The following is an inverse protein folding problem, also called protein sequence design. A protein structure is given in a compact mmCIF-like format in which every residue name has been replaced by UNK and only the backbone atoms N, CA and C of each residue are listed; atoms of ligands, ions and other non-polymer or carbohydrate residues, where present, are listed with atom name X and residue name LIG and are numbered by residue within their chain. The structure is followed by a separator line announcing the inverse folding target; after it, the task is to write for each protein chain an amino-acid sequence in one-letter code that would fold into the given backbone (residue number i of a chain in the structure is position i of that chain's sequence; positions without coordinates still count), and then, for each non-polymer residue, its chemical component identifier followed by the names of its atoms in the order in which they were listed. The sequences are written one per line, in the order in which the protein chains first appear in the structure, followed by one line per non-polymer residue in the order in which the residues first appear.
data_IF_796592066595
#
_entry.id   IF_796592066595
#
_cell.length_a   1.000
_cell.length_b   1.000
_cell.length_c   1.000
_cell.angle_alpha   90.00
_cell.angle_beta   90.00
_cell.angle_gamma   90.00
#
_symmetry.space_group_name_H-M   'P 1'
#
loop_
_entity.id
_entity.type
_entity.pdbx_description
1 polymer ?
#
# COMPACT_ATOMS: atom_id res chain seq x y z
N UNK A 1 1.74 17.70 11.74
CA UNK A 1 2.39 18.57 12.02
C UNK A 1 3.65 19.01 12.61
N UNK A 2 3.97 19.89 11.77
CA UNK A 2 5.55 20.13 11.38
C UNK A 2 6.70 19.91 12.65
N UNK A 3 7.88 19.10 11.79
CA UNK A 3 8.71 19.01 13.58
C UNK A 3 9.01 19.78 14.01
N UNK A 4 9.22 21.12 13.46
CA UNK A 4 9.83 22.34 13.83
C UNK A 4 8.63 22.81 14.95
N UNK A 5 7.52 22.68 15.02
CA UNK A 5 6.45 23.21 16.10
C UNK A 5 6.99 22.08 17.46
N UNK A 6 6.72 20.46 16.82
CA UNK A 6 7.27 20.03 17.93
C UNK A 6 8.33 20.08 18.86
N UNK A 7 9.26 20.28 18.38
CA UNK A 7 10.80 20.97 19.04
C UNK A 7 10.58 22.39 19.73
N UNK A 8 9.41 22.93 19.28
CA UNK A 8 9.67 24.71 19.58
C UNK A 8 8.68 24.16 21.03
N UNK A 9 7.66 23.72 20.74
CA UNK A 9 6.51 23.06 22.19
C UNK A 9 7.35 22.30 23.47
N UNK A 10 8.63 21.43 22.60
CA UNK A 10 9.35 20.82 23.75
C UNK A 10 10.39 22.18 24.58
N UNK A 11 11.23 22.90 23.61
CA UNK A 11 11.88 23.78 24.45
C UNK A 11 11.35 24.28 24.91
N UNK A 12 10.15 25.23 24.78
CA UNK A 12 9.42 25.82 26.11
C UNK A 12 9.27 24.94 27.02
N UNK A 13 8.35 23.73 27.19
CA UNK A 13 8.09 23.11 28.21
C UNK A 13 9.58 22.91 29.15
N UNK A 14 10.62 22.13 28.83
CA UNK A 14 11.52 22.13 29.65
C UNK A 14 12.22 23.16 29.87
N UNK A 15 12.31 24.34 29.39
CA UNK A 15 12.50 25.93 30.06
C UNK A 15 11.73 26.26 30.98
N UNK A 16 10.63 25.95 30.59
CA UNK A 16 9.19 25.95 31.93
C UNK A 16 9.64 25.37 33.09
N UNK A 17 9.63 24.07 33.11
CA UNK A 17 10.13 23.18 34.27
C UNK A 17 11.86 23.57 34.78
N UNK A 18 12.73 23.96 33.98
CA UNK A 18 13.88 24.40 34.77
C UNK A 18 13.60 25.67 35.62
N UNK A 19 12.94 26.72 35.03
CA UNK A 19 12.36 27.97 35.80
C UNK A 19 11.54 27.50 37.22
N UNK A 20 10.58 26.26 37.22
CA UNK A 20 9.80 26.45 38.34
C UNK A 20 10.76 25.53 39.05
N UNK A 21 11.77 25.14 38.62
CA UNK A 21 12.94 24.09 39.61
C UNK A 21 13.78 25.15 40.00
N UNK A 22 14.09 26.18 39.40
CA UNK A 22 15.17 26.89 39.85
C UNK A 22 14.28 28.31 41.19
N UNK A 23 13.06 28.16 40.98
CA UNK A 23 11.83 29.18 42.22
C UNK A 23 11.61 28.29 43.10
N UNK A 24 11.82 26.99 42.78
CA UNK A 24 11.40 26.02 44.43
C UNK A 24 13.02 26.33 44.90
N UNK A 25 14.46 25.60 44.19
CA UNK A 25 15.19 25.96 44.75
C UNK A 25 15.67 27.16 45.63
N UNK A 26 15.48 28.05 45.26
CA UNK A 26 15.76 29.57 45.80
C UNK A 26 14.42 29.60 46.98
N UNK A 27 13.55 29.42 46.79
CA UNK A 27 12.23 28.93 48.16
C UNK A 27 12.82 28.17 49.23
N UNK A 28 13.77 27.17 48.20
CA UNK A 28 14.00 26.54 49.74
C UNK A 28 15.28 26.63 50.53
N UNK A 29 15.98 27.87 50.10
CA UNK A 29 17.13 28.28 50.73
C UNK A 29 16.34 29.29 51.53
N UNK A 30 15.78 30.29 51.39
CA UNK A 30 15.35 31.57 52.28
C UNK A 30 14.82 31.06 53.27
N UNK A 31 15.21 31.17 53.99
CA UNK A 31 14.41 30.97 55.59
C UNK A 31 13.74 32.22 56.14
N UNK A 32 12.61 31.69 56.71
CA UNK A 32 11.51 32.62 56.68
C UNK A 32 12.03 33.47 58.15
N UNK A 33 11.97 34.80 57.99
CA UNK A 33 12.73 35.50 58.74
C UNK A 33 12.47 35.22 60.26
N UNK A 34 10.98 35.12 60.69
CA UNK A 34 11.03 34.46 61.94
C UNK A 34 11.98 33.60 63.00
N UNK A 35 12.57 33.08 61.76
CA UNK A 35 13.36 31.69 62.42
C UNK A 35 14.54 32.19 62.34
N UNK A 36 15.62 33.12 62.26
CA UNK A 36 16.41 33.62 61.74
C UNK A 36 17.01 33.84 63.18
N UNK A 37 16.88 34.33 64.43
CA UNK A 37 17.04 34.40 65.57
C UNK A 37 17.46 33.22 66.09
N UNK A 38 16.00 32.47 66.34
CA UNK A 38 16.56 31.16 66.89
C UNK A 38 17.41 30.32 66.27
N UNK A 39 17.80 30.13 64.79
CA UNK A 39 19.24 29.37 64.54
C UNK A 39 20.23 30.13 65.06
N UNK A 40 20.19 31.79 64.76
CA UNK A 40 21.81 32.39 65.58
C UNK A 40 21.83 31.94 67.03
N UNK A 41 20.39 32.00 67.65
CA UNK A 41 20.66 31.65 69.10
C UNK A 41 21.26 30.01 69.38
N UNK A 42 20.67 29.03 68.53
CA UNK A 42 21.15 27.93 68.63
C UNK A 42 22.69 27.64 68.20
N UNK A 43 23.51 28.80 67.49
CA UNK A 43 24.54 28.52 66.92
C UNK A 43 25.03 28.99 68.03
N UNK A 44 25.17 30.08 69.21
CA UNK A 44 25.89 30.54 69.94
C UNK A 44 25.77 30.03 70.99
N UNK A 45 24.47 28.89 71.34
CA UNK A 45 24.56 28.11 72.33
C UNK A 45 25.30 26.81 72.09
N UNK A 46 25.45 26.23 71.03
CA UNK A 46 26.39 25.63 70.85
C UNK A 46 28.07 25.38 70.99
N UNK A 47 28.70 27.48 70.77
CA UNK A 47 29.63 27.36 70.81
C UNK A 47 29.98 27.48 72.42
N UNK A 48 29.06 28.17 72.97
CA UNK A 48 28.97 28.22 74.73
C UNK A 48 28.88 26.98 75.11
N UNK A 49 28.38 26.08 74.97
CA UNK A 49 28.37 24.40 75.32
C UNK A 49 29.86 23.94 75.15
N UNK A 50 30.64 24.43 73.97
CA UNK A 50 31.93 24.00 73.70
C UNK A 50 32.52 24.94 74.66
N UNK A 51 32.85 25.52 75.05
CA UNK A 51 33.69 26.77 75.73
C UNK A 51 33.81 26.28 77.20
N UNK A 52 32.31 25.93 77.66
CA UNK A 52 32.04 25.74 79.05
C UNK A 52 33.06 23.92 79.07
N UNK A 53 32.34 23.16 78.17
CA UNK A 53 33.47 21.59 78.19
C UNK A 53 34.58 21.33 78.10
N UNK A 54 35.74 23.01 77.14
CA UNK A 54 36.96 23.03 77.59
C UNK A 54 37.27 23.81 79.08
N UNK A 55 36.48 23.97 79.72
CA UNK A 55 36.92 24.38 80.82
C UNK A 55 37.69 25.90 81.07
N UNK A 56 37.23 26.76 80.03
CA UNK A 56 38.12 28.17 79.73
C UNK A 56 36.97 29.13 80.30
N UNK A 57 36.78 28.99 81.95
CA UNK A 57 35.96 30.49 82.48
C UNK A 57 36.48 31.98 82.63
N UNK A 58 37.94 31.92 82.01
CA UNK A 58 38.37 33.17 82.30
C UNK A 58 37.66 34.48 81.32
N UNK A 59 36.77 34.78 82.51
CA UNK A 59 36.47 36.09 82.67
C UNK A 59 35.71 36.79 82.08
N UNK A 60 34.35 36.21 81.57
CA UNK A 60 33.25 36.20 80.55
C UNK A 60 31.90 36.63 81.72
N UNK A 61 31.58 37.49 82.08
CA UNK A 61 30.46 38.06 82.23
C UNK A 61 28.97 37.34 81.30
N UNK A 62 28.19 37.12 81.59
CA UNK A 62 26.81 36.88 80.86
C UNK A 62 25.71 37.78 80.51
N UNK A 63 26.36 39.34 80.52
CA UNK A 63 25.86 40.45 80.03
C UNK A 63 26.59 40.90 78.94
N UNK A 64 27.19 39.82 78.61
CA UNK A 64 28.55 40.61 77.31
C UNK A 64 28.13 39.57 76.00
N UNK A 65 26.98 38.38 76.08
CA UNK A 65 26.52 37.65 75.20
C UNK A 65 25.33 39.03 74.23
N UNK A 66 25.80 40.01 74.31
CA UNK A 66 24.75 41.00 73.37
C UNK A 66 24.14 40.29 71.94
N UNK A 67 23.21 39.85 71.92
CA UNK A 67 22.62 39.13 70.31
C UNK A 67 22.90 40.08 69.53
N UNK A 68 23.82 40.88 69.41
CA UNK A 68 23.84 42.51 68.59
C UNK A 68 25.01 42.21 67.33
N UNK A 69 26.00 41.19 67.33
CA UNK A 69 26.52 40.60 65.87
C UNK A 69 26.04 39.42 65.34
N UNK A 70 25.31 39.57 64.48
CA UNK A 70 25.23 39.23 63.58
C UNK A 70 26.27 39.60 62.65
N UNK A 71 27.30 38.45 62.66
CA UNK A 71 28.27 38.62 62.27
C UNK A 71 28.16 38.13 61.03
N UNK A 72 28.38 38.76 59.75
CA UNK A 72 28.18 39.01 58.35
C UNK A 72 28.63 37.60 57.87
N UNK A 73 29.72 36.79 58.67
CA UNK A 73 30.82 35.97 58.35
C UNK A 73 29.26 34.50 58.76
N UNK A 74 28.72 34.48 59.76
CA UNK A 74 27.85 33.88 60.29
C UNK A 74 26.78 33.24 59.28
N UNK A 75 26.34 34.02 58.80
CA UNK A 75 25.30 34.40 57.70
C UNK A 75 25.43 33.65 56.52
N UNK A 76 27.17 34.03 56.06
CA UNK A 76 27.12 33.75 54.54
C UNK A 76 28.00 32.43 54.83
N UNK A 77 28.25 31.73 55.51
CA UNK A 77 28.35 30.32 56.11
C UNK A 77 27.10 29.25 56.56
N UNK A 78 25.91 30.03 56.71
CA UNK A 78 24.75 29.38 56.90
C UNK A 78 24.10 29.33 55.30
N UNK A 79 23.94 30.78 54.76
CA UNK A 79 23.99 30.46 53.56
C UNK A 79 24.75 29.61 51.57
N UNK A 80 26.00 29.16 52.77
CA UNK A 80 27.15 27.94 52.26
C UNK A 80 26.77 26.73 52.15
N UNK A 81 26.55 26.58 53.49
CA UNK A 81 25.74 25.55 54.24
C UNK A 81 24.65 24.66 53.70
N UNK A 82 23.26 25.89 53.53
CA UNK A 82 22.35 25.50 53.05
C UNK A 82 22.64 24.88 51.30
N UNK A 83 23.04 25.68 50.57
CA UNK A 83 23.54 25.73 49.47
C UNK A 83 24.36 24.69 49.08
N UNK A 84 24.92 24.06 49.97
CA UNK A 84 26.20 22.83 49.34
C UNK A 84 25.09 21.67 49.39
N UNK A 85 24.20 21.55 50.56
CA UNK A 85 23.15 20.80 51.04
C UNK A 85 22.37 20.73 49.63
N UNK A 86 21.62 21.36 49.26
CA UNK A 86 20.35 21.78 48.34
C UNK A 86 21.03 21.24 47.11
N UNK A 87 21.89 21.53 46.08
CA UNK A 87 22.69 21.35 45.17
C UNK A 87 22.55 19.88 44.49
N UNK A 88 22.71 18.58 45.21
CA UNK A 88 22.95 17.53 44.62
C UNK A 88 21.09 17.55 44.08
N UNK A 89 20.34 17.55 45.26
CA UNK A 89 19.05 17.62 45.06
C UNK A 89 18.22 18.12 43.45
N UNK A 90 19.14 19.60 43.55
CA UNK A 90 18.95 20.37 41.93
C UNK A 90 19.33 19.50 40.83
N UNK A 91 20.47 19.29 41.30
CA UNK A 91 21.36 18.43 39.94
C UNK A 91 20.57 17.25 40.29
N UNK A 92 19.89 16.52 40.58
CA UNK A 92 19.29 15.36 40.44
C UNK A 92 17.85 15.66 39.83
N UNK A 93 16.96 16.70 40.07
CA UNK A 93 15.84 17.08 39.32
C UNK A 93 16.26 17.73 37.90
N UNK A 94 17.48 18.59 37.86
CA UNK A 94 17.31 18.46 36.67
C UNK A 94 17.79 17.49 35.30
N UNK A 95 18.69 16.57 35.80
CA UNK A 95 18.55 15.41 35.37
C UNK A 95 17.44 14.83 35.13
N UNK A 96 16.84 14.33 35.86
CA UNK A 96 15.20 13.68 35.80
C UNK A 96 14.90 14.62 34.71
N UNK A 97 14.22 16.04 34.52
CA UNK A 97 13.59 16.75 33.69
C UNK A 97 14.23 16.50 32.04
N UNK A 98 15.73 16.51 32.33
CA UNK A 98 16.46 15.78 31.13
C UNK A 98 16.37 14.33 30.34
N UNK A 99 15.98 13.74 30.92
CA UNK A 99 16.29 12.31 30.87
C UNK A 99 14.53 12.11 30.55
N UNK A 100 13.41 12.13 30.87
CA UNK A 100 12.20 12.55 31.15
C UNK A 100 12.04 12.97 29.69
N UNK A 101 12.39 14.68 29.42
CA UNK A 101 12.24 15.39 28.24
C UNK A 101 12.79 14.50 26.75
N UNK A 102 14.30 13.99 27.29
CA UNK A 102 14.94 13.54 25.66
C UNK A 102 13.91 11.97 25.57
N UNK A 103 13.43 11.30 26.30
CA UNK A 103 12.40 9.74 26.18
C UNK A 103 11.04 10.33 25.58
N UNK A 104 10.27 11.08 26.30
CA UNK A 104 9.42 11.96 25.50
C UNK A 104 9.55 12.48 24.19
N UNK A 105 10.45 13.07 23.67
CA UNK A 105 10.76 13.05 22.33
C UNK A 105 11.33 12.37 21.71
N UNK A 106 11.51 11.50 21.71
CA UNK A 106 12.58 10.61 21.29
C UNK A 106 10.97 9.46 20.34
N UNK A 107 9.81 8.93 21.54
CA UNK A 107 8.63 8.72 21.05
C UNK A 107 7.88 9.21 20.19
N UNK A 108 7.59 10.40 20.48
CA UNK A 108 6.93 11.37 19.62
C UNK A 108 7.39 11.10 18.05
N UNK A 109 8.77 11.38 18.10
CA UNK A 109 9.52 11.17 17.06
C UNK A 109 9.51 10.31 15.90
N UNK A 110 9.33 8.57 16.91
CA UNK A 110 9.35 7.54 16.51
C UNK A 110 8.03 7.36 15.82
N UNK A 111 7.28 7.73 16.63
CA UNK A 111 5.63 7.69 15.91
C UNK A 111 5.97 8.78 14.51
N UNK A 112 5.95 9.98 14.62
CA UNK A 112 6.21 10.39 13.13
C UNK A 112 6.53 10.08 12.23
N UNK A 113 8.18 9.29 12.51
CA UNK A 113 8.51 8.77 11.55
C UNK A 113 7.82 7.11 11.49
N UNK A 114 7.12 6.78 11.71
CA UNK A 114 6.47 5.45 11.78
C UNK A 114 5.12 6.07 10.94
N UNK A 115 4.48 6.92 11.02
CA UNK A 115 3.53 7.27 10.46
C UNK A 115 4.26 7.75 8.43
N UNK A 116 4.78 8.83 8.88
CA UNK A 116 6.12 9.36 7.49
C UNK A 116 6.26 7.65 6.35
N UNK A 117 6.74 6.52 7.15
CA UNK A 117 7.00 5.93 6.60
C UNK A 117 6.18 4.66 6.18
N UNK A 118 4.69 4.88 7.10
CA UNK A 118 3.21 3.80 6.78
C UNK A 118 2.75 5.00 5.62
N UNK A 119 2.92 6.23 5.00
CA UNK A 119 2.10 7.22 4.29
C UNK A 119 3.27 6.63 2.62
N UNK A 120 4.57 6.98 3.14
CA UNK A 120 5.22 6.42 1.99
C UNK A 120 4.89 5.06 1.36
N UNK A 121 4.74 3.81 2.22
CA UNK A 121 4.89 3.47 1.43
C UNK A 121 3.43 2.51 1.41
N UNK A 122 2.51 3.05 1.26
CA UNK A 122 1.01 3.17 0.76
C UNK A 122 0.65 3.95 -0.55
N UNK A 123 1.86 5.17 -0.81
CA UNK A 123 1.90 6.02 -1.72
C UNK A 123 2.43 5.23 -2.83
N UNK A 124 4.13 4.54 -2.56
CA UNK A 124 4.53 3.54 -3.04
C UNK A 124 3.70 2.46 -3.67
N UNK A 125 2.88 1.67 -3.02
CA UNK A 125 2.05 0.58 -3.63
C UNK A 125 0.44 1.24 -4.43
N UNK A 126 0.50 2.25 -4.47
CA UNK A 126 -0.70 3.28 -5.14
C UNK A 126 -0.35 3.68 -6.66
N UNK A 127 1.48 3.59 -6.77
CA UNK A 127 1.66 4.71 -7.85
C UNK A 127 1.03 6.19 -8.03
N UNK A 128 0.19 6.55 -7.36
CA UNK A 128 -0.01 7.51 -7.59
C UNK A 128 0.45 9.02 -7.29
N UNK A 129 1.14 9.48 -8.89
CA UNK A 129 1.81 10.53 -8.70
C UNK A 129 1.12 11.68 -7.98
N UNK A 130 -0.20 12.29 -8.00
CA UNK A 130 -0.82 13.76 -7.66
C UNK A 130 -0.30 14.31 -6.23
N UNK A 131 0.18 12.83 -5.64
CA UNK A 131 -0.24 13.11 -3.83
C UNK A 131 1.31 13.17 -3.16
N UNK A 132 2.28 12.73 -4.00
CA UNK A 132 3.85 12.36 -3.39
C UNK A 132 4.34 13.98 -3.90
N UNK A 133 4.23 14.72 -4.63
CA UNK A 133 4.66 16.05 -4.73
C UNK A 133 4.41 17.20 -4.06
N UNK A 134 3.47 17.26 -2.85
CA UNK A 134 2.64 18.63 -2.36
C UNK A 134 3.49 18.23 -0.83
N UNK A 135 4.24 17.85 -0.14
CA UNK A 135 4.84 17.63 0.95
C UNK A 135 6.11 17.33 1.38
N UNK A 136 6.80 16.75 0.62
CA UNK A 136 8.14 15.26 0.78
C UNK A 136 9.84 16.17 0.48
N UNK A 137 10.33 15.67 1.24
CA UNK A 137 11.97 16.20 0.87
C UNK A 137 12.28 16.19 -0.28
N UNK A 138 13.05 16.55 -1.21
CA UNK A 138 13.11 16.51 -2.49
C UNK A 138 13.50 15.43 -2.71
N UNK A 139 15.13 14.92 -2.41
CA UNK A 139 15.56 13.41 -2.64
C UNK A 139 14.89 12.50 -2.73
N UNK A 140 13.41 12.31 -1.68
CA UNK A 140 12.39 11.14 -1.93
C UNK A 140 11.93 11.23 -2.86
N UNK A 141 11.34 12.62 -3.31
CA UNK A 141 10.26 12.51 -4.95
C UNK A 141 11.58 12.34 -5.91
N UNK A 142 12.64 12.93 -5.94
CA UNK A 142 13.82 12.27 -7.02
C UNK A 142 14.26 10.45 -7.15
N UNK A 143 14.43 10.32 -5.98
CA UNK A 143 14.30 8.52 -5.97
C UNK A 143 13.55 7.95 -6.01
N UNK A 144 12.09 8.29 -5.95
CA UNK A 144 11.07 8.15 -6.02
C UNK A 144 10.78 7.95 -7.94
N UNK A 145 10.88 8.80 -8.54
CA UNK A 145 10.69 8.72 -9.94
C UNK A 145 12.21 8.31 -10.77
N UNK A 146 13.22 8.12 -10.32
CA UNK A 146 14.33 7.16 -10.58
C UNK A 146 13.84 5.48 -10.78
N UNK A 147 13.12 4.95 -9.25
CA UNK A 147 12.98 3.90 -9.22
C UNK A 147 12.13 3.79 -10.38
N UNK A 148 10.98 4.74 -10.36
CA UNK A 148 9.88 4.41 -11.29
C UNK A 148 10.60 4.48 -12.76
N UNK A 149 11.12 5.45 -12.99
CA UNK A 149 11.37 5.63 -14.63
C UNK A 149 12.12 4.33 -14.85
N UNK A 150 13.32 3.80 -13.98
CA UNK A 150 13.66 2.06 -14.01
C UNK A 150 12.83 1.03 -14.08
N UNK A 151 11.69 1.26 -13.16
CA UNK A 151 10.43 0.23 -13.61
C UNK A 151 9.82 0.26 -14.31
N UNK A 152 9.93 1.59 -15.22
CA UNK A 152 9.10 1.23 -16.24
C UNK A 152 9.79 1.14 -17.65
N UNK A 153 11.43 1.30 -17.69
CA UNK A 153 12.09 0.59 -18.55
C UNK A 153 12.19 -0.29 -18.81
N UNK A 154 12.54 -1.41 -17.40
CA UNK A 154 12.20 -2.90 -17.34
C UNK A 154 10.97 -3.69 -17.96
N UNK A 155 9.88 -2.88 -17.35
CA UNK A 155 9.10 -3.37 -17.91
C UNK A 155 8.78 -3.18 -19.50
N UNK A 156 8.92 -2.07 -20.07
CA UNK A 156 9.28 -2.26 -21.73
C UNK A 156 9.95 -2.78 -22.52
N UNK A 157 11.18 -3.03 -21.81
CA UNK A 157 12.52 -4.15 -21.99
C UNK A 157 11.28 -5.83 -22.20
N UNK A 158 10.89 -5.91 -20.95
CA UNK A 158 10.49 -7.43 -20.76
C UNK A 158 9.07 -7.27 -22.36
N UNK A 159 8.76 -6.43 -22.25
CA UNK A 159 7.29 -6.61 -22.91
C UNK A 159 7.73 -7.04 -24.48
N UNK A 160 8.92 -5.86 -24.98
CA UNK A 160 9.92 -6.21 -26.08
C UNK A 160 10.30 -7.26 -26.67
N UNK A 161 11.20 -7.47 -25.23
CA UNK A 161 11.86 -9.50 -25.60
C UNK A 161 10.66 -10.58 -25.24
N UNK A 162 9.82 -10.23 -24.47
CA UNK A 162 8.27 -11.27 -24.90
C UNK A 162 7.50 -11.43 -26.02
N UNK A 163 7.61 -10.43 -26.61
CA UNK A 163 7.02 -10.30 -28.40
C UNK A 163 7.60 -10.49 -28.66
N UNK A 164 9.17 -10.44 -29.05
CA UNK A 164 10.12 -10.53 -29.77
C UNK A 164 10.47 -12.85 -29.98
N UNK A 165 10.67 -12.82 -28.81
CA UNK A 165 10.26 -14.42 -28.38
C UNK A 165 9.48 -15.13 -29.30
N UNK A 166 8.14 -14.38 -28.58
CA UNK A 166 6.91 -15.29 -28.99
C UNK A 166 6.87 -14.86 -30.75
N UNK A 167 7.17 -14.21 -31.64
CA UNK A 167 7.28 -13.80 -32.68
C UNK A 167 8.09 -14.70 -33.66
N UNK A 168 9.17 -15.04 -32.61
CA UNK A 168 10.36 -16.18 -33.54
C UNK A 168 9.58 -17.34 -33.12
N UNK A 169 9.12 -17.66 -32.10
CA UNK A 169 8.55 -19.08 -31.32
C UNK A 169 6.94 -19.69 -32.44
N UNK A 170 6.51 -18.30 -32.81
CA UNK A 170 5.29 -18.24 -33.73
C UNK A 170 6.12 -18.81 -35.13
N UNK A 171 7.21 -18.20 -35.87
CA UNK A 171 7.32 -18.46 -37.11
C UNK A 171 8.15 -20.01 -37.11
N UNK A 172 8.95 -20.53 -35.92
CA UNK A 172 9.19 -21.90 -36.22
C UNK A 172 7.69 -22.63 -35.70
N UNK A 173 6.99 -22.55 -35.08
CA UNK A 173 5.69 -22.98 -35.29
C UNK A 173 5.26 -23.30 -36.64
N UNK A 174 4.70 -22.17 -37.03
CA UNK A 174 4.34 -22.14 -38.70
C UNK A 174 5.05 -22.73 -39.57
N UNK A 175 6.48 -22.67 -39.34
CA UNK A 175 7.14 -24.10 -40.27
C UNK A 175 7.04 -25.24 -40.27
N UNK A 176 6.55 -25.69 -38.66
CA UNK A 176 6.61 -26.91 -38.41
C UNK A 176 5.30 -27.37 -38.80
N UNK A 177 4.19 -26.41 -38.32
CA UNK A 177 2.43 -26.80 -39.20
C UNK A 177 2.87 -27.03 -40.66
N UNK A 178 3.33 -26.38 -41.07
CA UNK A 178 3.41 -26.27 -42.87
C UNK A 178 4.42 -27.52 -43.09
N UNK A 179 5.32 -28.38 -42.37
CA UNK A 179 6.48 -29.84 -42.64
C UNK A 179 5.13 -30.46 -42.30
N UNK A 180 4.72 -30.74 -41.03
CA UNK A 180 3.39 -31.78 -40.96
C UNK A 180 2.22 -31.99 -41.71
N UNK A 181 1.97 -30.94 -41.74
CA UNK A 181 0.45 -31.14 -43.34
C UNK A 181 1.55 -31.25 -44.50
N UNK A 182 2.40 -31.43 -45.31
CA UNK A 182 3.19 -32.36 -45.91
C UNK A 182 3.18 -33.37 -45.79
N UNK A 183 3.55 -34.03 -44.20
CA UNK A 183 3.87 -35.39 -44.15
C UNK A 183 2.07 -36.52 -43.66
N UNK A 184 1.12 -35.62 -43.91
CA UNK A 184 -0.20 -36.35 -43.92
C UNK A 184 -0.49 -36.55 -42.03
N UNK A 185 0.28 -35.84 -41.09
CA UNK A 185 0.38 -36.24 -39.52
C UNK A 185 -0.72 -35.20 -38.75
N UNK A 186 -2.27 -35.51 -39.43
CA UNK A 186 -3.14 -34.46 -39.04
C UNK A 186 -3.09 -34.16 -37.24
N UNK A 187 -2.76 -35.26 -36.58
CA UNK A 187 -2.85 -35.39 -35.11
C UNK A 187 -2.07 -33.81 -34.22
N UNK A 188 -0.66 -34.12 -35.03
CA UNK A 188 0.51 -33.25 -34.55
C UNK A 188 -0.13 -32.14 -34.83
N UNK A 189 -0.45 -31.96 -35.94
CA UNK A 189 -0.79 -30.47 -36.58
C UNK A 189 -1.70 -29.80 -35.54
N UNK A 190 -2.96 -30.11 -34.80
CA UNK A 190 -4.09 -30.28 -34.30
C UNK A 190 -2.86 -29.88 -32.88
N UNK A 191 -1.94 -30.41 -32.59
CA UNK A 191 -1.40 -29.99 -31.22
C UNK A 191 -0.39 -28.74 -31.17
N UNK A 192 0.16 -28.51 -32.52
CA UNK A 192 0.75 -27.49 -33.02
C UNK A 192 0.05 -25.84 -32.91
N UNK A 193 -1.04 -26.36 -33.15
CA UNK A 193 -1.89 -24.87 -33.31
C UNK A 193 -2.63 -24.79 -31.51
N UNK A 194 -2.73 -25.91 -31.12
CA UNK A 194 -2.78 -25.53 -29.12
C UNK A 194 -1.54 -24.52 -29.04
N UNK A 195 -0.15 -25.09 -29.44
CA UNK A 195 0.75 -24.53 -28.60
C UNK A 195 0.99 -23.09 -28.95
N UNK A 196 0.36 -22.72 -30.40
CA UNK A 196 0.00 -21.37 -31.12
C UNK A 196 -0.66 -20.58 -30.70
N UNK A 197 -1.83 -20.96 -30.75
CA UNK A 197 -2.83 -20.41 -29.81
C UNK A 197 -2.83 -20.28 -28.22
N UNK A 198 -1.92 -21.01 -27.26
CA UNK A 198 -1.26 -20.76 -26.15
C UNK A 198 -0.47 -19.57 -26.22
N UNK A 199 0.78 -19.38 -27.21
CA UNK A 199 1.50 -18.44 -27.49
C UNK A 199 0.98 -17.01 -27.66
N UNK A 200 -0.53 -16.21 -28.08
CA UNK A 200 -1.30 -15.72 -28.53
C UNK A 200 -1.47 -15.60 -27.66
N UNK A 201 -2.59 -16.29 -26.46
CA UNK A 201 -2.50 -15.93 -25.17
C UNK A 201 -1.47 -14.83 -24.10
N UNK A 202 -0.29 -15.91 -24.34
CA UNK A 202 0.53 -15.59 -23.27
C UNK A 202 0.68 -13.75 -24.18
N UNK A 203 1.44 -13.68 -25.45
CA UNK A 203 0.88 -12.33 -25.69
C UNK A 203 0.09 -11.62 -25.56
N UNK A 204 -1.21 -11.76 -25.13
CA UNK A 204 -2.23 -11.03 -25.12
C UNK A 204 -2.49 -10.42 -23.89
N UNK A 205 -1.82 -11.29 -22.71
CA UNK A 205 -1.50 -11.32 -21.66
C UNK A 205 -0.45 -9.74 -21.23
N UNK A 206 0.33 -10.55 -21.86
CA UNK A 206 1.66 -9.49 -22.13
C UNK A 206 1.43 -7.80 -22.36
N UNK A 207 0.46 -7.16 -23.09
CA UNK A 207 -0.25 -6.15 -23.69
C UNK A 207 -0.08 -5.28 -22.34
N UNK A 208 -0.24 -3.68 -22.95
CA UNK A 208 -0.33 -3.02 -22.11
C UNK A 208 -1.36 -1.31 -22.92
N UNK A 209 -1.96 -0.86 -22.84
CA UNK A 209 -2.90 0.11 -23.02
C UNK A 209 -2.26 0.83 -23.45
N UNK A 210 -0.94 1.74 -23.01
CA UNK A 210 0.03 2.56 -23.90
C UNK A 210 0.80 2.46 -24.74
N UNK A 211 0.63 1.20 -25.59
CA UNK A 211 1.52 0.83 -26.46
C UNK A 211 0.77 0.44 -27.79
N UNK A 212 -0.55 0.31 -27.55
CA UNK A 212 -1.30 -0.26 -28.48
C UNK A 212 -2.25 0.86 -29.20
N UNK A 213 -2.62 1.11 -30.54
CA UNK A 213 -3.60 1.68 -31.13
C UNK A 213 -4.73 0.90 -30.97
N UNK A 214 -5.94 1.36 -30.18
CA UNK A 214 -7.18 1.20 -30.21
C UNK A 214 -7.86 1.41 -31.51
N UNK A 215 -8.81 0.59 -31.62
CA UNK A 215 -9.73 0.75 -33.03
C UNK A 215 -11.35 0.75 -32.74
N UNK A 216 -12.20 0.82 -33.30
CA UNK A 216 -13.46 0.86 -33.57
C UNK A 216 -13.72 -0.79 -34.08
N UNK A 217 -13.94 -1.62 -33.04
CA UNK A 217 -14.97 -3.23 -33.10
C UNK A 217 -15.58 -3.13 -33.10
N UNK A 218 -16.78 -3.93 -34.38
CA UNK A 218 -17.84 -4.45 -34.10
C UNK A 218 -18.00 -5.68 -33.06
N UNK A 219 -18.51 -6.22 -32.35
CA UNK A 219 -18.21 -7.01 -31.12
C UNK A 219 -19.40 -7.93 -31.60
N UNK A 220 -20.95 -7.59 -32.67
CA UNK A 220 -21.70 -8.24 -32.84
C UNK A 220 -21.22 -9.51 -34.45
N UNK A 221 -20.30 -8.49 -35.17
CA UNK A 221 -19.77 -9.16 -36.72
C UNK A 221 -18.67 -10.05 -35.91
N UNK A 222 -17.71 -9.78 -34.93
CA UNK A 222 -16.51 -10.41 -34.34
C UNK A 222 -17.44 -11.84 -34.02
N UNK A 223 -18.43 -11.54 -32.68
CA UNK A 223 -18.66 -13.05 -31.89
C UNK A 223 -19.41 -13.65 -32.94
N UNK A 224 -20.48 -13.42 -34.13
CA UNK A 224 -20.86 -13.80 -35.31
C UNK A 224 -19.58 -15.04 -36.32
N UNK A 225 -18.67 -14.68 -36.31
CA UNK A 225 -17.34 -14.99 -36.92
C UNK A 225 -16.63 -16.24 -35.79
N UNK A 226 -16.54 -16.08 -34.48
CA UNK A 226 -16.20 -16.77 -33.73
C UNK A 226 -17.27 -17.70 -33.69
N UNK A 227 -18.57 -17.82 -33.15
CA UNK A 227 -19.58 -18.84 -33.42
C UNK A 227 -19.43 -19.41 -34.77
N UNK A 228 -19.08 -19.27 -35.57
CA UNK A 228 -19.43 -20.06 -37.30
C UNK A 228 -18.14 -20.87 -37.40
N UNK A 229 -17.20 -20.53 -36.56
CA UNK A 229 -16.04 -21.61 -36.57
C UNK A 229 -16.26 -22.94 -35.58
N UNK A 230 -16.60 -22.15 -34.65
CA UNK A 230 -17.01 -23.40 -33.84
C UNK A 230 -18.33 -23.96 -34.27
N UNK A 231 -19.44 -23.46 -35.02
CA UNK A 231 -20.35 -24.39 -35.19
C UNK A 231 -19.82 -25.70 -36.27
N UNK A 232 -18.70 -25.65 -36.49
CA UNK A 232 -18.59 -26.70 -37.26
C UNK A 232 -17.69 -27.96 -36.14
N UNK A 233 -17.53 -27.62 -35.09
CA UNK A 233 -17.26 -28.57 -34.36
C UNK A 233 -18.58 -29.00 -33.58
N UNK A 234 -19.22 -27.80 -33.07
CA UNK A 234 -20.49 -28.06 -32.12
C UNK A 234 -21.45 -27.04 -32.64
N UNK A 235 -22.51 -27.94 -33.00
CA UNK A 235 -23.54 -27.24 -34.46
C UNK A 235 -24.71 -26.93 -33.43
N UNK A 236 -24.90 -26.62 -31.85
CA UNK A 236 -25.44 -26.52 -30.86
C UNK A 236 -25.23 -24.94 -30.69
N UNK A 237 -24.83 -24.12 -31.46
CA UNK A 237 -23.95 -22.76 -31.03
C UNK A 237 -25.11 -22.01 -31.64
N UNK A 238 -25.86 -21.15 -30.99
CA UNK A 238 -26.60 -20.20 -31.06
C UNK A 238 -25.99 -19.17 -30.97
N UNK A 239 -26.35 -17.96 -32.09
CA UNK A 239 -26.03 -16.53 -32.12
C UNK A 239 -26.94 -15.59 -31.99
N UNK A 240 -27.28 -14.51 -31.12
CA UNK A 240 -28.27 -13.27 -31.27
C UNK A 240 -27.65 -12.28 -30.87
N UNK A 241 -28.18 -11.16 -31.44
CA UNK A 241 -27.47 -9.73 -31.15
C UNK A 241 -28.99 -8.65 -31.70
N UNK A 242 -28.84 -7.78 -31.22
CA UNK A 242 -29.61 -6.36 -31.47
C UNK A 242 -29.39 -5.57 -32.41
N UNK A 243 -30.08 -5.77 -33.24
CA UNK A 243 -29.81 -4.96 -34.37
C UNK A 243 -29.54 -3.26 -34.60
N UNK A 244 -30.36 -3.28 -33.64
CA UNK A 244 -31.34 -1.50 -33.74
C UNK A 244 -30.03 -0.52 -32.84
N UNK A 245 -29.32 -2.21 -32.33
CA UNK A 245 -28.53 -1.01 -30.90
C UNK A 245 -27.08 -0.84 -32.07
N UNK A 246 -26.24 0.13 -31.12
CA UNK A 246 -24.84 0.48 -31.34
C UNK A 246 -24.08 -1.01 -30.72
N UNK A 247 -23.32 -1.59 -31.53
CA UNK A 247 -22.48 -2.55 -31.22
C UNK A 247 -20.87 -2.85 -30.99
N UNK A 248 -20.69 -1.25 -31.32
CA UNK A 248 -19.72 -0.90 -31.57
C UNK A 248 -18.66 -0.60 -30.11
N UNK A 249 -17.34 -1.08 -29.91
CA UNK A 249 -16.35 -1.13 -28.94
C UNK A 249 -15.32 -0.03 -28.87
N UNK A 250 -14.56 0.59 -28.55
CA UNK A 250 -13.19 1.07 -28.67
C UNK A 250 -12.11 0.00 -27.79
N UNK A 251 -11.80 -1.16 -28.84
CA UNK A 251 -10.76 -2.02 -28.25
C UNK A 251 -9.72 -2.25 -29.70
N UNK A 252 -9.21 -3.61 -29.21
CA UNK A 252 -8.58 -4.58 -30.26
C UNK A 252 -9.00 -5.33 -30.58
N UNK A 253 -9.39 -5.76 -31.90
CA UNK A 253 -10.08 -6.73 -32.43
C UNK A 253 -9.41 -8.23 -32.30
N UNK A 254 -8.54 -8.66 -32.52
CA UNK A 254 -7.64 -9.66 -31.57
C UNK A 254 -7.81 -10.09 -30.54
N UNK A 255 -7.45 -9.08 -29.48
CA UNK A 255 -7.94 -9.13 -27.93
C UNK A 255 -9.20 -9.47 -27.74
N UNK A 256 -10.55 -9.15 -27.84
CA UNK A 256 -11.83 -9.14 -27.91
C UNK A 256 -12.24 -10.54 -28.49
N UNK A 257 -11.27 -10.64 -29.86
CA UNK A 257 -11.78 -12.30 -30.66
C UNK A 257 -10.99 -13.38 -29.51
N UNK A 258 -9.90 -12.93 -28.54
CA UNK A 258 -9.55 -14.06 -28.32
C UNK A 258 -10.49 -14.67 -26.81
N UNK A 259 -10.70 -13.04 -26.21
CA UNK A 259 -11.36 -13.52 -24.79
C UNK A 259 -12.84 -14.31 -25.58
N UNK A 260 -13.26 -13.89 -26.31
CA UNK A 260 -14.85 -14.67 -26.80
C UNK A 260 -14.28 -16.12 -27.42
N UNK A 261 -13.30 -16.21 -27.65
CA UNK A 261 -12.73 -17.44 -28.04
C UNK A 261 -12.38 -18.50 -27.17
N UNK A 262 -11.82 -18.07 -25.77
CA UNK A 262 -11.83 -18.66 -24.72
C UNK A 262 -12.77 -18.55 -24.11
N UNK A 263 -13.90 -17.99 -24.38
CA UNK A 263 -15.20 -17.98 -23.25
C UNK A 263 -15.87 -19.29 -24.37
N UNK A 264 -16.29 -19.23 -25.54
CA UNK A 264 -16.65 -20.36 -26.35
C UNK A 264 -16.43 -21.43 -26.53
N UNK A 265 -14.46 -21.16 -26.87
CA UNK A 265 -13.83 -22.65 -26.15
C UNK A 265 -14.54 -23.51 -24.78
N UNK A 266 -14.64 -23.07 -23.38
CA UNK A 266 -14.81 -23.52 -22.48
C UNK A 266 -16.61 -23.75 -22.00
N UNK A 267 -17.01 -23.05 -22.87
CA UNK A 267 -18.45 -23.60 -22.74
C UNK A 267 -18.33 -24.94 -24.05
N UNK A 268 -17.27 -24.91 -25.15
CA UNK A 268 -17.97 -26.45 -25.56
C UNK A 268 -17.25 -27.35 -24.51
N UNK A 269 -16.07 -27.15 -23.69
CA UNK A 269 -15.55 -27.86 -22.95
C UNK A 269 -16.24 -28.82 -21.88
N UNK A 270 -17.14 -27.69 -21.36
CA UNK A 270 -17.81 -27.92 -19.88
C UNK A 270 -19.44 -27.98 -19.91
N UNK A 271 -19.73 -27.22 -21.01
CA UNK A 271 -21.58 -27.45 -21.67
C UNK A 271 -22.08 -29.01 -21.83
N UNK A 272 -20.74 -29.62 -22.06
CA UNK A 272 -21.19 -30.90 -22.72
C UNK A 272 -21.74 -30.74 -23.63
N UNK A 273 -23.06 -31.69 -24.03
CA UNK A 273 -24.02 -31.52 -25.29
C UNK A 273 -25.09 -30.64 -25.13
N UNK A 274 -25.02 -29.47 -24.30
CA UNK A 274 -25.92 -28.98 -24.06
C UNK A 274 -25.65 -27.60 -25.38
N UNK A 275 -26.88 -26.80 -25.59
CA UNK A 275 -26.64 -25.76 -26.48
C UNK A 275 -26.00 -24.53 -25.70
N UNK A 276 -24.94 -23.92 -26.75
CA UNK A 276 -24.52 -22.68 -26.07
C UNK A 276 -24.76 -21.20 -26.91
N UNK A 277 -25.03 -20.34 -26.07
CA UNK A 277 -26.16 -19.23 -26.74
C UNK A 277 -24.93 -17.79 -26.28
N UNK A 278 -24.33 -17.75 -27.34
CA UNK A 278 -23.66 -16.32 -27.18
C UNK A 278 -25.02 -15.29 -27.73
N UNK A 279 -24.53 -13.82 -26.86
CA UNK A 279 -25.34 -13.26 -27.20
C UNK A 279 -24.64 -11.72 -26.59
N UNK A 280 -24.91 -10.10 -28.05
CA UNK A 280 -24.78 -8.94 -27.80
C UNK A 280 -25.54 -8.10 -27.72
N UNK A 281 -25.65 -7.45 -26.65
CA UNK A 281 -26.64 -6.11 -26.67
C UNK A 281 -25.99 -5.25 -26.23
N UNK A 282 -26.89 -4.49 -25.99
CA UNK A 282 -26.70 -3.01 -25.42
C UNK A 282 -27.44 -2.57 -24.31
N UNK A 283 -27.08 -2.33 -23.63
CA UNK A 283 -27.73 -1.36 -22.60
C UNK A 283 -27.07 -0.23 -21.57
N UNK A 284 -27.90 0.78 -21.98
CA UNK A 284 -27.50 2.16 -21.27
C UNK A 284 -26.28 2.54 -21.77
N UNK A 285 -25.67 2.38 -23.32
CA UNK A 285 -24.09 3.03 -23.34
C UNK A 285 -22.92 1.81 -23.21
N UNK A 286 -23.63 0.71 -22.70
CA UNK A 286 -22.46 -0.16 -22.47
C UNK A 286 -22.88 -1.59 -23.38
N UNK A 287 -22.33 -2.18 -24.40
CA UNK A 287 -22.43 -3.12 -25.32
C UNK A 287 -21.37 -4.45 -24.07
N UNK A 288 -23.00 -5.57 -23.81
CA UNK A 288 -22.31 -6.90 -22.98
C UNK A 288 -22.46 -7.99 -24.01
N UNK A 289 -21.33 -8.50 -24.09
CA UNK A 289 -20.73 -10.25 -24.41
C UNK A 289 -21.50 -11.34 -23.34
N UNK A 290 -22.59 -12.04 -23.97
CA UNK A 290 -22.59 -13.24 -23.23
C UNK A 290 -22.63 -14.29 -23.47
N UNK A 291 -21.81 -15.17 -22.59
CA UNK A 291 -21.88 -16.92 -23.37
C UNK A 291 -22.32 -18.04 -22.11
N UNK A 292 -23.42 -18.37 -22.88
CA UNK A 292 -24.15 -19.54 -21.48
C UNK A 292 -23.71 -20.65 -22.27
N UNK A 293 -23.72 -22.21 -21.04
CA UNK A 293 -23.26 -23.41 -21.36
C UNK A 293 -24.52 -23.61 -20.35
N UNK A 294 -24.69 -25.46 -20.24
CA UNK A 294 -25.68 -26.07 -20.16
C UNK A 294 -25.21 -27.18 -18.95
N UNK A 295 -24.01 -26.80 -18.17
CA UNK A 295 -23.06 -27.54 -18.00
C UNK A 295 -23.40 -27.57 -16.61
N UNK A 296 -22.51 -28.08 -15.66
CA UNK A 296 -22.53 -28.22 -14.06
C UNK A 296 -22.94 -27.14 -13.50
N UNK A 297 -22.38 -25.92 -13.98
CA UNK A 297 -22.63 -24.80 -13.23
C UNK A 297 -20.86 -24.72 -12.27
N UNK A 298 -21.06 -23.68 -11.70
CA UNK A 298 -19.98 -23.30 -11.19
C UNK A 298 -20.25 -22.58 -9.40
N UNK A 299 -19.37 -23.82 -8.40
CA UNK A 299 -19.66 -23.17 -7.11
C UNK A 299 -19.85 -21.84 -6.71
N UNK A 300 -20.36 -21.35 -6.13
CA UNK A 300 -20.35 -19.81 -5.83
C UNK A 300 -19.25 -19.10 -5.10
N UNK A 301 -18.74 -19.86 -4.28
CA UNK A 301 -17.60 -20.22 -3.52
C UNK A 301 -15.95 -19.14 -4.42
N UNK A 302 -16.31 -19.63 -5.31
CA UNK A 302 -14.89 -20.07 -6.51
C UNK A 302 -15.49 -19.41 -7.84
N UNK A 303 -16.34 -18.28 -8.16
CA UNK A 303 -16.32 -17.81 -9.25
C UNK A 303 -16.02 -16.37 -9.20
N UNK A 304 -15.56 -16.01 -7.91
CA UNK A 304 -14.05 -15.03 -7.91
C UNK A 304 -13.50 -15.27 -8.08
N UNK A 305 -12.52 -16.10 -7.80
CA UNK A 305 -11.52 -16.75 -8.52
C UNK A 305 -11.12 -17.47 -9.89
N UNK A 306 -11.99 -17.70 -10.24
CA UNK A 306 -12.00 -18.24 -11.79
C UNK A 306 -11.21 -17.11 -13.03
N UNK A 307 -11.28 -15.47 -12.70
CA UNK A 307 -10.61 -14.91 -13.08
C UNK A 307 -8.80 -14.60 -12.62
N UNK A 308 -8.69 -15.63 -11.46
CA UNK A 308 -7.28 -15.22 -11.49
C UNK A 308 -6.10 -16.38 -12.32
N UNK A 309 -4.87 -15.79 -12.68
CA UNK A 309 -4.18 -16.42 -13.01
C UNK A 309 -3.81 -18.01 -12.51
N UNK A 310 -3.97 -18.59 -13.42
CA UNK A 310 -3.73 -20.22 -13.69
C UNK A 310 -4.62 -20.98 -12.44
N UNK A 311 -5.64 -20.27 -11.97
CA UNK A 311 -6.65 -20.50 -10.70
C UNK A 311 -7.50 -21.97 -11.73
N UNK A 312 -8.23 -22.99 -11.10
CA UNK A 312 -8.33 -23.68 -11.73
C UNK A 312 -9.35 -24.90 -10.49
N UNK A 313 -10.47 -24.95 -10.79
CA UNK A 313 -11.80 -25.48 -10.46
C UNK A 313 -11.14 -27.28 -10.03
N UNK A 314 -11.25 -27.40 -8.47
CA UNK A 314 -10.62 -28.13 -8.01
C UNK A 314 -10.57 -29.94 -8.87
N UNK A 315 -11.85 -29.74 -9.15
CA UNK A 315 -12.24 -31.26 -9.49
C UNK A 315 -12.32 -31.49 -11.66
N UNK A 316 -11.81 -30.30 -12.14
CA UNK A 316 -11.89 -30.37 -13.90
C UNK A 316 -10.39 -30.02 -14.40
N UNK A 317 -10.34 -31.46 -13.82
CA UNK A 317 -8.41 -32.30 -14.71
C UNK A 317 -8.44 -32.05 -16.21
N UNK A 318 -9.62 -31.22 -16.65
CA UNK A 318 -9.40 -31.48 -18.39
C UNK A 318 -8.56 -30.65 -18.90
N UNK A 319 -7.72 -30.72 -20.10
CA UNK A 319 -6.66 -29.93 -20.79
C UNK A 319 -7.18 -28.54 -20.47
N UNK A 320 -5.83 -28.07 -20.30
CA UNK A 320 -5.87 -26.49 -20.85
C UNK A 320 -4.50 -25.92 -19.50
N UNK A 321 -4.18 -25.03 -19.66
CA UNK A 321 -3.08 -24.27 -18.76
C UNK A 321 -3.63 -23.26 -17.71
N UNK A 322 -5.40 -23.14 -17.88
CA UNK A 322 -5.90 -21.87 -16.76
C UNK A 322 -5.38 -20.87 -17.13
N UNK A 323 -5.12 -20.29 -18.26
CA UNK A 323 -4.63 -18.87 -18.55
C UNK A 323 -6.14 -18.33 -19.58
N UNK A 324 -6.72 -18.99 -19.69
CA UNK A 324 -7.88 -18.34 -20.62
C UNK A 324 -8.99 -17.57 -19.76
N UNK A 325 -9.78 -17.78 -18.57
CA UNK A 325 -10.21 -16.72 -18.24
C UNK A 325 -9.76 -15.47 -17.42
N UNK A 326 -8.07 -15.66 -17.13
CA UNK A 326 -7.65 -14.20 -16.65
C UNK A 326 -7.12 -13.33 -17.61
N UNK A 327 -6.82 -14.41 -19.18
CA UNK A 327 -7.22 -13.17 -20.43
C UNK A 327 -8.52 -12.72 -20.59
N UNK A 328 -9.73 -13.46 -20.34
CA UNK A 328 -10.54 -12.57 -20.56
C UNK A 328 -10.97 -11.44 -19.50
N UNK A 329 -10.57 -11.47 -18.29
CA UNK A 329 -10.05 -10.03 -17.23
C UNK A 329 -9.47 -9.54 -17.84
N UNK A 330 -8.43 -9.54 -18.48
CA UNK A 330 -6.91 -8.79 -18.95
C UNK A 330 -7.76 -7.89 -20.25
N UNK A 331 -8.25 -8.77 -20.79
CA UNK A 331 -8.80 -7.92 -22.22
C UNK A 331 -9.82 -6.94 -21.64
N UNK A 332 -10.84 -7.52 -20.68
CA UNK A 332 -11.92 -6.40 -20.43
C UNK A 332 -10.99 -4.75 -20.09
N UNK A 333 -10.52 -5.63 -18.95
CA UNK A 333 -9.38 -4.25 -18.55
C UNK A 333 -8.87 -3.35 -19.22
N UNK A 334 -7.70 -3.74 -20.17
CA UNK A 334 -7.47 -3.15 -21.47
C UNK A 334 -8.40 -2.06 -22.20
N UNK A 335 -9.52 -2.78 -22.33
CA UNK A 335 -10.83 -1.83 -23.23
C UNK A 335 -11.82 -1.33 -22.31
N UNK A 336 -11.40 -1.32 -20.82
CA UNK A 336 -12.31 -0.28 -20.08
C UNK A 336 -13.49 -0.80 -19.41
N UNK A 337 -13.43 -2.01 -19.86
CA UNK A 337 -14.56 -3.40 -19.83
C UNK A 337 -14.53 -4.40 -18.36
N UNK A 338 -15.60 -4.89 -17.72
CA UNK A 338 -15.32 -6.08 -16.76
C UNK A 338 -16.36 -7.09 -17.15
N UNK A 339 -15.62 -8.31 -16.58
CA UNK A 339 -16.36 -9.74 -16.61
C UNK A 339 -16.66 -10.17 -15.27
N UNK A 340 -17.52 -11.27 -15.69
CA UNK A 340 -18.03 -11.67 -14.27
C UNK A 340 -19.04 -13.07 -14.73
N UNK A 341 -19.35 -13.81 -13.85
CA UNK A 341 -20.00 -15.14 -14.01
C UNK A 341 -21.23 -15.12 -13.52
N UNK A 342 -22.09 -15.61 -14.08
CA UNK A 342 -23.20 -15.93 -13.12
C UNK A 342 -23.87 -17.41 -13.57
N UNK A 343 -23.87 -18.27 -12.21
CA UNK A 343 -25.09 -19.77 -12.42
C UNK A 343 -26.52 -19.57 -13.53
N UNK A 344 -26.81 -20.25 -14.40
CA UNK A 344 -27.98 -19.97 -14.67
C UNK A 344 -29.19 -21.27 -14.29
N UNK A 345 -29.50 -20.78 -12.98
CA UNK A 345 -30.54 -21.63 -12.03
C UNK A 345 -29.64 -22.94 -11.41
N UNK A 346 -30.01 -24.05 -11.50
CA UNK A 346 -29.53 -25.54 -10.76
C UNK A 346 -28.29 -25.85 -12.15
N UNK A 347 -28.64 -25.47 -13.22
CA UNK A 347 -27.35 -26.37 -14.35
C UNK A 347 -27.20 -25.11 -15.04
N UNK A 348 -26.35 -25.08 -15.45
CA UNK A 348 -25.40 -23.92 -16.28
C UNK A 348 -24.75 -22.76 -15.99
N UNK A 349 -24.20 -22.09 -16.63
CA UNK A 349 -23.27 -21.05 -16.22
C UNK A 349 -23.32 -19.80 -17.18
N UNK A 350 -22.69 -18.64 -17.38
CA UNK A 350 -22.73 -17.66 -18.21
C UNK A 350 -22.16 -16.46 -18.02
N UNK A 351 -21.19 -16.57 -18.19
CA UNK A 351 -20.02 -15.45 -18.67
C UNK A 351 -20.49 -14.21 -19.33
N UNK A 352 -20.04 -13.32 -18.71
CA UNK A 352 -20.40 -11.77 -19.22
C UNK A 352 -19.10 -10.65 -19.52
N UNK A 353 -19.14 -9.83 -20.43
CA UNK A 353 -18.08 -8.95 -20.64
C UNK A 353 -18.81 -8.20 -21.02
N UNK A 354 -18.85 -6.87 -20.39
CA UNK A 354 -19.28 -5.44 -20.65
C UNK A 354 -18.12 -4.44 -20.85
N UNK A 355 -18.79 -3.23 -21.89
CA UNK A 355 -17.93 -2.90 -22.44
C UNK A 355 -18.28 -1.23 -22.96
N UNK A 356 -17.91 -0.28 -22.21
CA UNK A 356 -18.49 1.16 -23.03
C UNK A 356 -18.40 1.14 -24.18
N UNK A 357 -19.91 1.49 -24.76
CA UNK A 357 -20.66 1.65 -26.33
C UNK A 357 -19.40 2.76 -27.13
N UNK A 358 -18.68 2.43 -28.05
CA UNK A 358 -18.12 3.60 -28.66
C UNK A 358 -18.87 4.58 -29.08
N UNK A 359 -18.84 6.16 -28.44
CA UNK A 359 -19.97 7.03 -29.07
C UNK A 359 -19.25 7.37 -30.56
N UNK A 360 -20.28 7.45 -31.15
CA UNK A 360 -19.67 7.73 -33.12
C UNK A 360 -19.91 9.60 -33.17
N UNK A 361 -18.98 9.99 -33.06
CA UNK A 361 -19.62 11.38 -32.90
C UNK A 361 -20.00 11.85 -34.57
N UNK A 362 -21.20 11.67 -34.53
CA UNK A 362 -21.61 11.93 -36.01
C UNK A 362 -21.61 13.64 -36.44
#
# INVERSE_FOLDING_TARGET
MKVSRVLLYYSLTVTACLILAFILFISSITVPESNLPTYLFMMNMNKVTMLIQNGDFGGMSFLDLKPSIINKRNLEDYYVGALLQHIPILILCLVGILVTGTWVLSKILKVQHEKQALLLAKQLSSMDEEHIIMEQHPAIVKAYQEIKSKFEAYTLDYVRLSAYVTHEQKNILSLLRAKLQLSDHGELTEEVDKVTDSLDDILTLSASKENTTMELVDTALLCANVCDEYRRLHPNIHFDFDDDANNTIIGRELWISRAVTNLVSNAVKYGGNSEIHVSVSNRKGSVIIAVSDGGEGIDEAEQDKLFDYQYRVGKLKKDGYGIGLSLVRHVCELCDGLCWVENRGARGTTFYMIFPEALTLD
#
